data_IF_379291015971
#
_entry.id   IF_379291015971
#
_cell.length_a   1.000
_cell.length_b   1.000
_cell.length_c   1.000
_cell.angle_alpha   90.00
_cell.angle_beta   90.00
_cell.angle_gamma   90.00
#
_symmetry.space_group_name_H-M   'P 1'
#
loop_
_entity.id
_entity.type
_entity.pdbx_description
1 polymer ?
#
# COMPACT_ATOMS: atom_id res chain seq x y z
N UNK A 1 -1.69 -25.44 10.17
CA UNK A 1 -2.20 -25.08 9.12
C UNK A 1 -1.42 -24.11 8.28
N UNK A 2 -0.61 -24.50 7.57
CA UNK A 2 -0.17 -23.53 6.42
C UNK A 2 -0.72 -22.66 5.47
N UNK A 3 -1.50 -21.42 6.63
CA UNK A 3 -1.89 -20.55 5.80
C UNK A 3 -0.83 -19.81 4.60
N UNK A 4 -1.47 -19.77 3.13
CA UNK A 4 -0.50 -19.78 1.87
C UNK A 4 -0.72 -18.00 2.24
N UNK A 5 0.33 -17.54 1.29
CA UNK A 5 0.67 -15.82 1.66
C UNK A 5 -0.48 -15.22 1.05
N UNK A 6 -1.39 -14.32 1.34
CA UNK A 6 -2.46 -13.38 1.07
C UNK A 6 -2.30 -12.71 -0.30
N UNK A 7 -2.40 -12.74 -1.25
CA UNK A 7 -2.24 -12.00 -2.84
C UNK A 7 -3.29 -10.82 -2.50
N UNK A 8 -3.50 -10.03 -2.87
CA UNK A 8 -3.88 -8.32 -3.17
C UNK A 8 -4.43 -8.48 -4.83
N UNK A 9 -3.98 -9.52 -5.91
CA UNK A 9 -4.11 -9.19 -6.97
C UNK A 9 -5.65 -10.72 -7.22
N UNK A 10 -6.18 -10.17 -7.79
CA UNK A 10 -7.42 -11.17 -7.94
C UNK A 10 -7.79 -11.44 -9.79
N UNK A 11 -8.00 -12.48 -9.99
CA UNK A 11 -8.52 -12.47 -11.39
C UNK A 11 -10.03 -12.47 -11.65
N UNK A 12 -10.59 -11.92 -12.62
CA UNK A 12 -12.12 -12.03 -12.86
C UNK A 12 -11.96 -12.83 -13.83
N UNK A 13 -12.32 -14.09 -14.06
CA UNK A 13 -12.25 -15.07 -15.08
C UNK A 13 -13.15 -14.68 -16.10
N UNK A 14 -14.55 -14.03 -15.86
CA UNK A 14 -15.36 -13.91 -16.56
C UNK A 14 -15.19 -12.30 -17.54
N UNK A 15 -14.29 -12.03 -17.50
CA UNK A 15 -13.80 -10.81 -18.47
C UNK A 15 -12.39 -11.20 -18.97
N UNK A 16 -11.74 -12.08 -18.53
CA UNK A 16 -10.69 -11.98 -18.86
C UNK A 16 -10.77 -13.11 -20.52
N UNK A 17 -9.82 -12.85 -21.29
CA UNK A 17 -10.42 -13.30 -22.60
C UNK A 17 -8.88 -14.28 -23.09
N UNK A 18 -8.62 -14.69 -22.35
CA UNK A 18 -6.71 -15.03 -22.51
C UNK A 18 -5.58 -14.76 -23.83
N UNK A 19 -5.71 -13.46 -23.71
CA UNK A 19 -4.60 -12.60 -24.71
C UNK A 19 -3.19 -12.69 -24.02
N UNK A 20 -2.89 -13.68 -23.16
CA UNK A 20 -1.69 -13.56 -23.00
C UNK A 20 -0.89 -12.48 -22.35
N UNK A 21 -1.52 -11.04 -22.51
CA UNK A 21 -0.64 -10.11 -21.92
C UNK A 21 -0.11 -9.66 -20.43
N UNK A 22 -1.04 -10.05 -19.64
CA UNK A 22 -0.54 -10.54 -17.96
C UNK A 22 0.78 -11.67 -17.99
N UNK A 23 0.88 -12.87 -18.85
CA UNK A 23 1.91 -13.66 -18.85
C UNK A 23 2.92 -13.09 -19.14
N UNK A 24 3.23 -12.05 -20.65
CA UNK A 24 4.58 -11.19 -21.18
C UNK A 24 4.55 -10.92 -19.62
N UNK A 25 3.70 -9.89 -19.30
CA UNK A 25 4.30 -8.84 -18.20
C UNK A 25 5.21 -9.08 -16.93
N UNK A 26 4.27 -10.10 -16.37
CA UNK A 26 4.78 -10.85 -14.93
C UNK A 26 5.88 -11.45 -14.83
N UNK A 27 7.09 -10.20 -14.24
CA UNK A 27 8.51 -10.13 -13.96
C UNK A 27 8.93 -11.50 -13.48
N UNK A 28 8.14 -12.23 -12.38
CA UNK A 28 7.90 -13.73 -11.67
C UNK A 28 7.62 -14.95 -12.24
N UNK A 29 6.87 -14.69 -13.57
CA UNK A 29 6.18 -15.39 -14.49
C UNK A 29 5.06 -16.63 -13.71
N UNK A 30 4.60 -15.63 -13.02
CA UNK A 30 3.30 -16.19 -11.78
C UNK A 30 1.76 -16.45 -12.40
N UNK A 31 1.61 -15.82 -13.67
CA UNK A 31 0.55 -16.13 -14.61
C UNK A 31 0.84 -17.07 -15.95
N UNK A 32 -0.05 -18.12 -15.78
CA UNK A 32 -0.04 -19.04 -16.54
C UNK A 32 -1.54 -18.60 -17.61
N UNK A 33 -2.08 -19.26 -18.75
CA UNK A 33 -3.22 -19.24 -19.63
C UNK A 33 -3.70 -20.86 -19.37
N UNK A 34 -4.59 -20.76 -19.12
CA UNK A 34 -5.12 -22.38 -19.54
C UNK A 34 -6.61 -22.15 -19.51
N UNK A 35 -7.12 -23.04 -20.53
CA UNK A 35 -8.18 -22.97 -21.10
C UNK A 35 -9.21 -21.75 -21.53
N UNK A 36 -7.88 -21.30 -22.13
CA UNK A 36 -8.81 -19.62 -22.17
C UNK A 36 -8.62 -19.13 -21.61
N UNK A 37 -8.29 -18.43 -20.07
CA UNK A 37 -8.30 -18.21 -18.91
C UNK A 37 -6.74 -17.76 -18.21
N UNK A 38 -6.95 -16.99 -17.68
CA UNK A 38 -6.07 -16.51 -16.94
C UNK A 38 -5.75 -16.95 -15.23
N UNK A 39 -4.59 -17.81 -15.31
CA UNK A 39 -4.47 -18.51 -13.43
C UNK A 39 -3.06 -17.72 -12.58
N UNK A 40 -3.45 -17.90 -11.81
CA UNK A 40 -2.28 -17.01 -10.98
C UNK A 40 -1.65 -18.31 -10.36
N UNK A 41 -0.21 -18.52 -10.15
CA UNK A 41 0.62 -19.45 -9.89
C UNK A 41 0.95 -18.27 -8.12
N UNK A 42 0.11 -18.26 -7.08
CA UNK A 42 0.38 -17.51 -5.97
C UNK A 42 1.66 -18.03 -5.32
N UNK A 43 2.73 -18.98 -4.83
CA UNK A 43 3.85 -18.87 -4.58
C UNK A 43 4.79 -18.26 -5.46
N UNK A 44 4.68 -17.56 -6.47
CA UNK A 44 5.43 -16.92 -8.17
C UNK A 44 5.08 -15.45 -7.97
N UNK A 45 4.09 -15.28 -6.99
CA UNK A 45 3.05 -13.99 -7.15
C UNK A 45 3.62 -12.91 -6.43
N UNK A 46 4.26 -11.39 -6.55
CA UNK A 46 4.60 -10.73 -5.74
C UNK A 46 3.93 -9.11 -5.52
N UNK A 47 2.83 -9.65 -5.79
CA UNK A 47 1.67 -8.65 -5.86
C UNK A 47 2.21 -7.12 -6.51
N UNK A 48 3.23 -6.63 -7.53
CA UNK A 48 3.62 -5.67 -7.89
C UNK A 48 2.82 -4.81 -9.34
N UNK A 49 1.52 -5.56 -9.51
CA UNK A 49 0.31 -5.06 -9.91
C UNK A 49 0.55 -5.02 -11.65
N UNK A 50 1.95 -5.17 -11.85
CA UNK A 50 2.02 -4.74 -13.38
C UNK A 50 0.87 -5.76 -14.40
N UNK A 51 0.52 -6.87 -14.33
CA UNK A 51 -0.58 -7.33 -14.65
C UNK A 51 -1.78 -6.98 -14.96
N UNK A 52 -2.30 -6.05 -13.80
CA UNK A 52 -3.37 -5.20 -13.41
C UNK A 52 -3.30 -4.09 -14.49
N UNK A 53 -1.61 -3.20 -14.59
CA UNK A 53 -1.80 -2.03 -15.46
C UNK A 53 -2.02 -2.37 -16.66
N UNK A 54 -1.49 -3.58 -17.15
CA UNK A 54 -1.58 -4.43 -18.89
C UNK A 54 -2.60 -5.08 -19.12
N UNK A 55 -3.84 -5.46 -18.27
CA UNK A 55 -5.25 -5.40 -18.83
C UNK A 55 -5.89 -4.98 -19.26
N UNK A 56 -5.78 -4.36 -20.68
CA UNK A 56 -7.17 -3.80 -21.28
C UNK A 56 -8.49 -4.53 -21.28
N UNK A 57 -8.52 -5.57 -20.32
CA UNK A 57 -10.17 -6.17 -20.71
C UNK A 57 -10.74 -5.90 -18.66
N UNK A 58 -9.92 -4.81 -17.90
CA UNK A 58 -10.05 -4.83 -16.96
C UNK A 58 -10.37 -6.38 -15.87
N UNK A 59 -9.90 -7.68 -16.24
CA UNK A 59 -10.10 -8.98 -15.91
C UNK A 59 -9.31 -9.06 -14.53
N UNK A 60 -8.43 -7.97 -14.28
CA UNK A 60 -7.19 -8.40 -12.96
C UNK A 60 -7.36 -6.66 -12.61
N UNK A 61 -7.77 -7.29 -10.98
CA UNK A 61 -8.22 -6.40 -9.97
C UNK A 61 -7.57 -6.50 -8.83
N UNK A 62 -7.06 -5.32 -7.98
CA UNK A 62 -6.27 -5.61 -6.53
C UNK A 62 -8.10 -5.04 -5.65
N UNK A 63 -7.89 -6.30 -5.07
CA UNK A 63 -8.52 -6.42 -3.87
C UNK A 63 -8.08 -5.59 -2.56
N UNK A 64 -9.02 -4.71 -1.93
CA UNK A 64 -8.64 -3.68 -0.62
C UNK A 64 -9.63 -3.54 0.34
N UNK A 65 -9.40 -2.35 1.28
CA UNK A 65 -10.64 -2.46 2.64
C UNK A 65 -11.09 -1.50 1.74
N UNK A 66 -12.71 -1.71 2.25
CA UNK A 66 -14.05 -0.59 2.09
C UNK A 66 -13.98 0.25 3.03
N UNK A 67 -14.06 1.43 2.53
CA UNK A 67 -14.20 2.89 3.43
C UNK A 67 -15.20 2.42 4.26
N UNK A 68 -16.44 2.06 4.15
CA UNK A 68 -17.49 2.15 5.18
C UNK A 68 -16.76 1.04 6.58
N UNK A 69 -15.71 0.09 6.21
CA UNK A 69 -15.23 -0.57 7.60
C UNK A 69 -14.21 0.30 8.50
N UNK A 70 -14.25 1.31 7.97
CA UNK A 70 -13.73 2.68 9.07
C UNK A 70 -14.52 2.94 10.78
N UNK A 71 -15.63 2.41 10.14
CA UNK A 71 -17.11 3.21 10.77
C UNK A 71 -17.10 2.21 11.91
N UNK A 72 -16.28 0.83 12.34
CA UNK A 72 -15.77 0.04 13.36
C UNK A 72 -15.24 0.77 14.31
N UNK A 73 -14.61 1.94 14.02
CA UNK A 73 -13.63 2.67 15.18
C UNK A 73 -14.18 3.75 15.53
N UNK A 74 -14.20 4.21 16.77
CA UNK A 74 -14.44 6.00 17.56
C UNK A 74 -13.59 6.79 16.78
N UNK A 75 -12.23 6.36 16.21
CA UNK A 75 -11.21 7.35 15.52
C UNK A 75 -10.40 6.70 14.90
N UNK A 76 -10.48 7.33 13.22
CA UNK A 76 -9.95 7.51 12.57
C UNK A 76 -8.99 8.19 11.41
N UNK A 77 -8.26 7.41 11.38
CA UNK A 77 -6.43 8.40 11.14
C UNK A 77 -6.13 7.78 9.49
N UNK A 78 -6.18 8.53 8.66
CA UNK A 78 -5.55 8.54 7.06
C UNK A 78 -4.25 8.78 7.16
N UNK A 79 -3.09 7.47 6.35
CA UNK A 79 -2.17 7.58 5.87
C UNK A 79 -1.67 7.92 4.84
N UNK A 80 -2.04 9.41 3.90
CA UNK A 80 -2.03 9.52 2.55
C UNK A 80 -0.31 9.48 2.36
N UNK A 81 -0.23 8.52 1.02
CA UNK A 81 1.07 8.67 0.66
C UNK A 81 1.48 10.25 -0.12
N UNK A 82 2.81 10.14 -0.82
CA UNK A 82 3.02 11.33 -1.95
C UNK A 82 2.51 11.04 -3.09
N UNK A 83 1.87 10.32 -3.78
CA UNK A 83 1.20 9.52 -4.75
C UNK A 83 -0.05 9.88 -4.97
N UNK A 84 -0.74 10.07 -3.76
CA UNK A 84 -2.05 10.17 -3.71
C UNK A 84 -2.65 11.85 -3.77
N UNK A 85 -1.72 12.63 -3.63
CA UNK A 85 -1.28 14.37 -3.98
C UNK A 85 -1.10 14.09 -5.72
N UNK A 86 0.00 13.71 -6.03
CA UNK A 86 0.24 13.43 -7.58
C UNK A 86 -1.03 13.52 -8.26
N UNK A 87 -2.29 12.77 -7.78
CA UNK A 87 -3.13 13.06 -8.32
C UNK A 87 -4.16 13.39 -9.26
N UNK A 88 -3.96 14.65 -7.99
CA UNK A 88 -4.90 15.84 -8.63
C UNK A 88 -4.16 16.69 -9.40
N UNK A 89 -4.93 17.74 -9.85
CA UNK A 89 -4.07 19.03 -10.73
C UNK A 89 -3.12 19.40 -10.52
N UNK A 90 -2.18 20.35 -10.30
CA UNK A 90 -1.71 20.93 -9.90
C UNK A 90 -1.54 22.09 -8.51
N UNK A 91 -2.87 22.60 -9.11
CA UNK A 91 -3.51 23.76 -8.57
C UNK A 91 -4.25 23.72 -7.20
N UNK A 92 -4.58 21.96 -6.93
CA UNK A 92 -5.30 21.72 -5.96
C UNK A 92 -4.52 21.34 -4.67
N UNK A 93 -4.51 22.26 -3.78
CA UNK A 93 -3.43 22.53 -2.00
C UNK A 93 -3.38 20.99 -1.39
N UNK A 94 -2.88 20.81 -0.63
CA UNK A 94 -3.17 19.80 -0.20
C UNK A 94 -3.75 20.11 0.83
N UNK A 95 -4.16 21.07 1.54
CA UNK A 95 -5.37 21.49 2.38
C UNK A 95 -6.64 20.75 1.84
N UNK A 96 -6.84 21.33 0.35
CA UNK A 96 -7.94 20.62 -0.22
C UNK A 96 -8.81 19.21 0.11
N UNK A 97 -7.25 18.81 -0.02
CA UNK A 97 -6.71 17.48 -0.50
C UNK A 97 -7.64 16.74 1.20
N UNK A 98 -6.68 17.00 2.19
CA UNK A 98 -7.32 16.78 3.62
C UNK A 98 -8.60 16.96 4.37
N UNK A 99 -9.29 18.51 3.57
CA UNK A 99 -10.90 18.96 3.59
C UNK A 99 -11.36 17.72 3.69
N UNK A 100 -11.50 17.15 2.03
CA UNK A 100 -11.92 15.97 1.66
C UNK A 100 -11.41 14.81 2.21
N UNK A 101 -10.45 14.51 2.74
CA UNK A 101 -10.62 13.06 3.72
C UNK A 101 -11.50 13.18 4.72
N UNK A 102 -10.89 14.36 5.51
CA UNK A 102 -11.94 14.87 6.49
C UNK A 102 -13.18 14.70 6.41
N UNK A 103 -14.06 15.28 5.70
CA UNK A 103 -15.29 14.96 4.88
C UNK A 103 -15.45 13.37 4.67
N UNK A 104 -14.34 12.35 4.35
CA UNK A 104 -14.78 11.52 4.32
C UNK A 104 -14.81 10.25 5.37
N UNK A 105 -15.09 10.97 6.40
CA UNK A 105 -14.72 10.56 7.68
C UNK A 105 -13.69 9.79 8.64
N UNK A 106 -12.00 10.90 8.55
CA UNK A 106 -10.91 11.05 9.17
C UNK A 106 -10.83 11.93 10.01
N UNK A 107 -10.50 11.13 11.01
CA UNK A 107 -10.43 12.31 12.10
C UNK A 107 -9.17 13.10 12.21
N UNK A 108 -8.10 12.28 11.74
CA UNK A 108 -6.59 12.72 11.42
C UNK A 108 -6.00 12.27 10.39
N UNK A 109 -5.23 13.30 9.85
CA UNK A 109 -4.64 12.83 8.62
C UNK A 109 -2.88 13.29 9.12
N UNK A 110 -1.93 11.90 8.74
CA UNK A 110 -0.92 12.40 8.62
C UNK A 110 0.11 11.60 7.26
N UNK A 111 0.08 12.49 7.04
CA UNK A 111 1.33 12.31 5.76
C UNK A 111 2.57 11.49 6.09
N UNK A 112 2.51 9.97 4.72
CA UNK A 112 3.81 9.66 5.23
C UNK A 112 5.33 10.12 5.13
N UNK A 113 4.88 11.19 4.11
CA UNK A 113 6.14 11.59 3.59
C UNK A 113 6.78 12.39 4.75
N UNK A 114 6.38 12.87 5.95
CA UNK A 114 7.08 13.29 7.01
C UNK A 114 7.49 12.03 7.71
N UNK A 115 7.01 10.83 7.96
CA UNK A 115 7.88 9.26 8.23
C UNK A 115 8.89 9.66 7.22
N UNK A 116 8.48 9.25 5.97
CA UNK A 116 9.53 8.93 5.11
C UNK A 116 10.84 9.98 5.22
N UNK A 117 11.13 11.25 5.62
CA UNK A 117 11.96 11.70 6.21
C UNK A 117 12.95 11.52 7.09
N UNK A 118 12.21 11.37 8.33
CA UNK A 118 13.01 10.28 9.32
C UNK A 118 13.33 9.40 9.14
N UNK A 119 12.93 8.53 7.99
CA UNK A 119 13.79 7.29 7.65
C UNK A 119 14.22 7.67 6.75
N UNK A 120 14.49 8.44 6.42
CA UNK A 120 15.48 8.21 4.92
C UNK A 120 16.64 9.59 6.01
N UNK A 121 16.78 9.90 7.18
CA UNK A 121 18.09 10.22 8.12
C UNK A 121 18.60 8.69 8.84
N UNK A 122 17.30 7.64 9.11
CA UNK A 122 17.60 6.30 9.83
C UNK A 122 18.59 5.56 8.66
N UNK A 123 18.23 5.58 7.35
CA UNK A 123 18.55 4.83 6.58
C UNK A 123 20.29 5.28 5.99
N UNK A 124 20.28 6.97 6.01
CA UNK A 124 22.20 7.64 6.04
C UNK A 124 22.67 7.68 6.94
N UNK A 125 22.19 7.14 8.17
CA UNK A 125 22.90 6.76 9.46
C UNK A 125 23.25 5.66 9.21
N UNK A 126 22.70 4.66 9.39
CA UNK A 126 22.58 2.90 9.00
C UNK A 126 24.02 3.03 7.86
N UNK A 127 23.58 3.78 6.35
CA UNK A 127 24.88 3.83 5.12
C UNK A 127 26.36 3.63 6.08
N UNK A 128 26.26 5.12 6.72
CA UNK A 128 27.34 5.81 7.21
C UNK A 128 28.03 4.47 7.91
N UNK A 129 27.64 3.82 9.04
CA UNK A 129 28.08 3.49 9.54
C UNK A 129 28.61 1.96 10.06
N UNK A 130 28.22 1.24 8.31
CA UNK A 130 27.73 0.19 7.75
C UNK A 130 29.14 -0.38 7.40
N UNK A 131 29.98 -1.60 8.03
CA UNK A 131 31.02 -1.76 7.66
C UNK A 131 31.19 -3.65 7.09
N UNK A 132 29.93 -3.81 6.82
CA UNK A 132 29.40 -5.03 6.42
C UNK A 132 29.99 -5.57 4.84
N UNK A 133 30.74 -6.21 4.89
CA UNK A 133 31.16 -6.60 3.10
C UNK A 133 30.57 -6.63 2.05
N UNK A 134 28.82 -7.07 2.05
CA UNK A 134 28.12 -7.63 1.21
C UNK A 134 27.39 -6.00 0.70
N UNK A 135 27.47 -5.96 -0.36
CA UNK A 135 26.83 -4.84 -1.57
C UNK A 135 26.42 -5.05 -3.14
N UNK A 136 24.98 -4.61 -3.73
CA UNK A 136 24.47 -3.30 -2.82
C UNK A 136 23.63 -3.51 -1.94
N UNK A 137 23.12 -2.41 -1.07
CA UNK A 137 22.34 -2.51 0.26
C UNK A 137 21.26 -2.53 -0.82
N UNK A 138 20.09 -2.61 -0.41
CA UNK A 138 18.48 -3.19 -1.02
C UNK A 138 17.62 -2.26 0.45
N UNK A 139 17.09 -1.24 -0.34
CA UNK A 139 15.52 -0.54 0.34
C UNK A 139 14.50 -1.56 0.96
N UNK A 140 14.57 -1.81 2.04
CA UNK A 140 12.90 -2.02 2.54
C UNK A 140 11.48 -1.64 1.98
N UNK A 141 12.07 -0.56 1.69
CA UNK A 141 10.64 0.52 1.53
C UNK A 141 9.03 -0.39 0.61
N UNK A 142 10.16 -1.21 -0.65
CA UNK A 142 9.00 -1.87 -1.55
C UNK A 142 8.85 -3.03 -1.21
N UNK A 143 7.56 -3.54 -0.74
CA UNK A 143 7.38 -5.27 -0.52
C UNK A 143 7.37 -5.82 -1.43
N UNK A 144 6.84 -5.31 -3.22
CA UNK A 144 7.02 -6.22 -4.39
C UNK A 144 8.84 -6.49 -4.32
N UNK A 145 9.64 -5.87 -4.05
CA UNK A 145 11.01 -6.13 -4.18
C UNK A 145 11.47 -6.87 -2.85
N UNK A 146 10.77 -6.37 -1.96
CA UNK A 146 11.45 -8.26 -0.60
C UNK A 146 10.64 -9.41 -1.01
N UNK A 147 9.28 -9.38 -0.91
CA UNK A 147 9.01 -10.68 -2.19
C UNK A 147 9.50 -11.03 -3.10
N UNK A 148 9.83 -10.37 -3.85
CA UNK A 148 10.77 -10.63 -5.21
C UNK A 148 12.42 -11.40 -4.66
N UNK A 149 12.55 -10.82 -3.60
CA UNK A 149 13.78 -11.39 -3.12
C UNK A 149 13.39 -12.83 -1.94
N UNK A 150 12.54 -13.07 -1.32
CA UNK A 150 12.04 -14.05 -0.75
C UNK A 150 11.86 -15.39 -1.80
N UNK A 151 11.61 -14.82 -3.24
CA UNK A 151 11.19 -15.79 -3.93
C UNK A 151 11.66 -16.31 -5.33
N UNK A 152 12.82 -15.62 -5.41
CA UNK A 152 13.76 -15.61 -6.31
C UNK A 152 14.56 -15.56 -6.10
N UNK A 153 15.57 -14.99 -4.75
CA UNK A 153 17.17 -13.98 -4.39
C UNK A 153 16.99 -14.39 -2.62
N UNK A 154 16.80 -15.82 -2.65
CA UNK A 154 16.44 -15.41 -1.13
C UNK A 154 18.30 -15.42 -0.23
N UNK A 155 19.08 -15.31 -1.43
CA UNK A 155 20.41 -14.84 -0.90
C UNK A 155 20.94 -13.59 -0.30
N UNK A 156 19.93 -12.92 -1.20
CA UNK A 156 19.76 -11.15 -0.52
C UNK A 156 19.34 -10.12 0.07
N UNK A 157 18.41 -11.31 0.89
CA UNK A 157 17.88 -10.79 2.53
C UNK A 157 18.78 -10.25 3.13
N UNK A 158 19.74 -10.62 3.56
CA UNK A 158 21.11 -10.07 4.45
C UNK A 158 21.34 -8.41 3.74
N UNK A 159 21.59 -8.24 2.10
CA UNK A 159 21.67 -6.96 1.76
C UNK A 159 20.38 -6.04 2.32
N UNK A 160 19.28 -6.10 2.58
CA UNK A 160 17.90 -5.60 3.36
C UNK A 160 18.07 -4.82 3.83
N UNK A 161 18.31 -3.35 3.95
CA UNK A 161 18.41 -2.62 5.05
C UNK A 161 17.30 -2.99 6.35
N UNK A 162 18.01 -3.09 7.76
CA UNK A 162 16.73 -3.06 8.78
C UNK A 162 16.37 -2.05 8.96
N UNK A 163 15.39 -1.44 8.50
CA UNK A 163 14.74 -0.07 8.78
C UNK A 163 13.29 -0.67 8.54
N UNK A 164 12.24 0.39 9.67
CA UNK A 164 11.27 0.34 9.57
C UNK A 164 10.47 0.93 8.39
N UNK A 165 9.63 0.37 7.28
CA UNK A 165 9.54 1.13 6.18
C UNK A 165 8.32 2.59 6.88
N UNK A 166 8.37 3.23 5.86
CA UNK A 166 7.79 5.23 6.22
C UNK A 166 6.56 5.14 6.84
N UNK A 167 5.51 3.63 5.83
CA UNK A 167 4.29 3.41 6.15
C UNK A 167 4.23 3.06 7.86
N UNK A 168 4.87 1.94 8.02
CA UNK A 168 4.55 1.41 9.51
C UNK A 168 5.32 2.34 10.58
N UNK A 169 6.11 3.05 9.92
CA UNK A 169 6.93 4.30 11.11
C UNK A 169 5.43 5.09 11.36
N UNK A 170 5.02 6.47 10.38
CA UNK A 170 3.70 7.01 10.44
C UNK A 170 2.72 6.17 11.43
N UNK A 171 2.37 5.04 10.99
CA UNK A 171 1.42 4.56 11.63
C UNK A 171 1.51 4.21 13.06
N UNK A 172 2.70 3.78 13.50
CA UNK A 172 2.88 3.78 14.97
C UNK A 172 3.25 5.18 15.56
N UNK A 173 3.68 6.25 15.35
CA UNK A 173 4.37 7.13 15.39
C UNK A 173 2.52 8.24 15.60
N UNK A 174 1.73 8.39 14.89
CA UNK A 174 0.78 8.30 15.26
C UNK A 174 -0.30 8.03 15.83
N UNK A 175 -1.01 7.37 15.72
CA UNK A 175 -1.19 6.07 16.72
C UNK A 175 -1.12 6.40 18.26
N UNK A 176 0.57 6.64 18.84
CA UNK A 176 0.63 6.67 20.06
C UNK A 176 0.06 8.11 20.57
N UNK A 177 0.76 9.21 19.70
CA UNK A 177 0.32 10.41 19.66
C UNK A 177 -1.84 10.41 20.08
N UNK A 178 -2.06 10.12 18.63
CA UNK A 178 -3.67 10.06 19.11
C UNK A 178 -3.62 9.17 20.67
N UNK A 179 -3.51 8.31 20.99
CA UNK A 179 -3.72 7.61 22.37
C UNK A 179 -3.26 8.46 23.33
N UNK A 180 -2.26 9.58 23.37
CA UNK A 180 -1.67 10.01 24.51
C UNK A 180 -2.74 11.56 24.63
N UNK A 181 -2.95 12.10 23.48
CA UNK A 181 -3.97 13.06 23.14
C UNK A 181 -5.14 13.01 23.93
N UNK A 182 -6.03 12.21 23.75
CA UNK A 182 -7.21 11.57 23.58
C UNK A 182 -7.78 10.91 24.70
N UNK A 183 -6.70 10.04 24.92
CA UNK A 183 -7.36 8.89 25.72
C UNK A 183 -7.37 7.39 25.64
N UNK A 184 -7.98 7.59 24.06
CA UNK A 184 -8.69 6.19 23.43
C UNK A 184 -7.82 4.87 23.74
N UNK A 185 -8.00 3.67 23.75
CA UNK A 185 -7.59 2.55 23.55
C UNK A 185 -6.87 2.00 22.12
N UNK A 186 -5.92 1.67 22.21
CA UNK A 186 -5.71 1.34 20.44
C UNK A 186 -7.09 0.17 20.07
N UNK A 187 -7.40 -0.21 20.21
CA UNK A 187 -8.70 -1.20 19.73
C UNK A 187 -9.81 0.13 18.75
N UNK A 188 -9.41 1.00 19.97
CA UNK A 188 -10.78 2.14 19.36
C UNK A 188 -10.16 3.19 18.32
N UNK A 189 -9.08 3.38 18.03
CA UNK A 189 -8.26 4.24 16.42
C UNK A 189 -7.95 3.21 15.14
N UNK A 190 -8.17 3.27 14.39
CA UNK A 190 -8.43 2.75 13.01
C UNK A 190 -7.59 3.53 12.30
N UNK A 191 -6.67 2.85 11.46
CA UNK A 191 -5.21 3.65 11.12
C UNK A 191 -5.49 3.09 9.63
N UNK A 192 -5.70 3.89 8.45
CA UNK A 192 -5.99 3.50 7.04
C UNK A 192 -4.77 4.07 6.22
N UNK A 193 -4.42 2.88 5.32
CA UNK A 193 -3.19 3.42 4.88
C UNK A 193 -4.04 3.55 3.26
N UNK A 194 -3.45 4.85 2.58
CA UNK A 194 -4.32 5.15 1.08
C UNK A 194 -3.22 4.42 0.21
N UNK A 195 -3.49 2.99 -0.29
CA UNK A 195 -2.45 2.51 -1.27
C UNK A 195 -2.30 2.31 -3.12
N UNK A 196 -1.29 2.84 -2.73
CA UNK A 196 -0.50 3.40 -4.09
C UNK A 196 -0.71 2.07 -5.41
N UNK A 197 -0.51 0.87 -4.79
CA UNK A 197 -0.13 -0.44 -5.66
C UNK A 197 -0.85 -1.57 -4.44
N UNK A 198 -1.40 -2.55 -5.53
CA UNK A 198 -1.46 -4.15 -4.78
C UNK A 198 -0.46 -4.81 -3.60
N UNK A 199 1.14 -4.62 -3.53
CA UNK A 199 1.93 -5.02 -2.93
C UNK A 199 1.88 -4.38 -1.62
N UNK A 200 1.53 -3.09 -1.46
CA UNK A 200 1.39 -2.25 -0.11
C UNK A 200 0.23 -2.92 0.05
N UNK A 201 -0.33 -3.16 -0.27
CA UNK A 201 -1.95 -3.77 0.38
C UNK A 201 -1.61 -5.32 1.08
N UNK A 202 -1.60 -6.11 -0.06
CA UNK A 202 -0.93 -7.36 0.42
C UNK A 202 -0.01 -6.77 1.79
N UNK A 203 1.03 -6.36 1.71
CA UNK A 203 1.63 -6.29 2.70
C UNK A 203 0.93 -5.68 4.34
N UNK A 204 -0.10 -4.95 4.07
CA UNK A 204 -0.33 -4.55 5.64
C UNK A 204 -1.35 -5.84 6.34
N UNK A 205 -2.06 -6.82 5.10
CA UNK A 205 -2.54 -8.07 5.46
C UNK A 205 -1.73 -9.11 5.92
N UNK A 206 -0.76 -9.05 4.99
CA UNK A 206 0.58 -10.02 6.05
C UNK A 206 1.62 -9.39 5.43
N UNK A 207 2.38 -8.90 6.58
CA UNK A 207 3.52 -7.98 6.62
C UNK A 207 4.66 -9.07 6.28
N UNK A 208 5.34 -8.65 5.37
CA UNK A 208 6.60 -9.47 4.72
C UNK A 208 8.08 -8.81 5.88
N UNK A 209 8.02 -7.78 6.23
CA UNK A 209 8.80 -7.10 6.74
C UNK A 209 8.39 -6.84 8.53
N UNK A 210 7.67 -6.55 8.97
CA UNK A 210 6.95 -6.15 10.55
C UNK A 210 6.22 -7.27 10.81
N UNK A 211 6.26 -7.94 12.20
CA UNK A 211 5.02 -9.40 12.81
C UNK A 211 3.77 -8.57 13.13
N UNK A 212 4.14 -7.54 13.38
CA UNK A 212 2.48 -7.04 13.90
C UNK A 212 2.77 -5.63 13.03
N UNK A 213 1.65 -4.80 12.17
CA UNK A 213 1.33 -3.75 11.85
C UNK A 213 0.48 -3.36 12.84
N UNK A 214 0.38 -2.16 12.85
CA UNK A 214 -0.74 -0.83 13.51
C UNK A 214 -1.57 -0.25 12.71
N UNK A 215 -1.38 -0.50 11.18
CA UNK A 215 -2.15 -0.49 10.09
C UNK A 215 -3.37 -1.20 10.05
N UNK A 216 -4.47 -0.79 10.41
CA UNK A 216 -5.84 -1.69 10.44
C UNK A 216 -6.33 -2.09 8.81
N UNK A 217 -6.33 -1.43 8.29
CA UNK A 217 -6.63 -1.51 6.71
C UNK A 217 -6.09 -0.73 5.45
N UNK A 218 -6.39 -1.09 4.52
CA UNK A 218 -6.10 -0.33 3.17
C UNK A 218 -6.87 -0.49 2.36
N UNK A 219 -6.98 1.35 1.87
CA UNK A 219 -7.77 2.08 0.77
C UNK A 219 -7.36 2.01 -0.20
N UNK A 220 -7.90 1.94 -1.45
CA UNK A 220 -7.53 1.89 -2.69
C UNK A 220 -7.05 4.20 -3.21
N UNK A 221 -6.22 4.10 -3.54
CA UNK A 221 -5.68 5.27 -3.95
C UNK A 221 -6.77 5.68 -5.00
N UNK A 222 -7.12 4.70 -5.47
CA UNK A 222 -8.13 5.76 -7.16
C UNK A 222 -9.74 5.37 -6.32
N UNK A 223 -10.02 4.93 -5.55
CA UNK A 223 -11.43 5.03 -4.72
C UNK A 223 -11.47 6.20 -4.12
N UNK A 224 -10.59 6.42 -3.25
CA UNK A 224 -10.40 7.52 -2.50
C UNK A 224 -10.62 8.93 -3.40
N UNK A 225 -9.52 9.37 -4.43
CA UNK A 225 -9.40 9.76 -5.30
C UNK A 225 -10.52 10.34 -6.04
N UNK A 226 -11.28 9.37 -6.77
CA UNK A 226 -12.55 9.57 -6.79
C UNK A 226 -14.24 9.85 -5.85
N UNK A 227 -13.71 9.49 -4.95
CA UNK A 227 -14.46 10.34 -3.64
C UNK A 227 -14.50 11.39 -3.11
N UNK A 228 -13.18 12.04 -3.53
CA UNK A 228 -12.92 13.31 -3.13
C UNK A 228 -13.00 14.55 -4.17
N UNK A 229 -12.86 14.11 -5.43
CA UNK A 229 -13.36 14.73 -6.77
C UNK A 229 -14.91 14.51 -6.61
N UNK A 230 -15.59 14.26 -6.34
CA UNK A 230 -17.22 13.96 -6.18
C UNK A 230 -17.50 15.11 -4.86
N UNK A 231 -16.86 14.98 -3.84
CA UNK A 231 -16.94 16.03 -2.87
C UNK A 231 -16.37 17.51 -3.47
N UNK A 232 -15.65 17.71 -4.03
CA UNK A 232 -14.71 18.84 -4.66
C UNK A 232 -16.10 19.60 -5.93
N UNK A 233 -16.28 18.73 -6.46
CA UNK A 233 -17.32 18.82 -7.93
C UNK A 233 -18.82 19.48 -7.25
N UNK A 234 -19.06 19.09 -6.29
CA UNK A 234 -20.47 18.87 -5.51
C UNK A 234 -20.41 20.67 -5.15
N UNK A 235 -18.83 21.34 -5.03
CA UNK A 235 -18.81 22.60 -4.48
C UNK A 235 -18.56 23.96 -5.19
N UNK A 236 -18.23 23.24 -6.70
CA UNK A 236 -18.22 24.43 -7.80
C UNK A 236 -19.66 24.70 -8.52
N UNK A 237 -20.36 23.53 -8.44
CA UNK A 237 -21.91 23.77 -8.97
C UNK A 237 -22.30 24.81 -8.39
N UNK A 238 -21.80 25.61 -7.12
CA UNK A 238 -22.87 26.36 -6.66
C UNK A 238 -22.36 27.89 -6.07
N UNK A 239 -21.18 28.23 -7.23
CA UNK A 239 -20.67 29.55 -6.99
C UNK A 239 -20.93 29.97 -8.56
#
# INVERSE_FOLDING_TARGET
MAGGYFHSIRLLRSQCQGCVTCVKACPTEAIRVRNGKAELIEARCIDCGECLRRCGYHAIVAETDKLEETEQFKYNIALPPPSLYAQFPPETSAAAIWEGLHRLGFDEIFDVAVASEYISLEIAAYLKNYNGGRKPLISCTCPAVLRLIQVKFPELIKQVVPVLPPTEAAAIYVKNEVMQRTGLKSEEIGVWFIAPCPSKNANIRQSVDVRHTQINGSLSISEIYGKILKICLLYTSDA
#
